data_IF_901589635769
#
_entry.id   IF_901589635769
#
_cell.length_a   1.000
_cell.length_b   1.000
_cell.length_c   1.000
_cell.angle_alpha   90.00
_cell.angle_beta   90.00
_cell.angle_gamma   90.00
#
_symmetry.space_group_name_H-M   'P 1'
#
loop_
_entity.id
_entity.type
_entity.pdbx_description
1 polymer ?
#
# COMPACT_ATOMS: atom_id res chain seq x y z
N UNK A 1 6.19 -11.86 5.53
CA UNK A 1 5.02 -10.91 5.92
C UNK A 1 4.33 -10.22 4.66
N UNK A 2 3.06 -10.25 4.75
CA UNK A 2 2.35 -9.87 4.13
C UNK A 2 1.54 -8.02 3.61
N UNK A 3 1.36 -8.37 2.22
CA UNK A 3 0.67 -6.65 1.63
C UNK A 3 -0.61 -7.22 1.42
N UNK A 4 -1.40 -6.16 1.69
CA UNK A 4 -2.77 -6.10 1.37
C UNK A 4 -3.28 -7.65 1.42
N UNK A 5 -2.70 -8.50 2.50
CA UNK A 5 -3.10 -10.00 2.35
C UNK A 5 -2.33 -11.57 1.70
N UNK A 6 -1.79 -10.45 1.11
CA UNK A 6 -0.85 -11.12 0.05
C UNK A 6 0.30 -11.95 0.38
N UNK A 7 1.25 -12.89 0.57
CA UNK A 7 2.52 -12.83 0.86
C UNK A 7 3.44 -11.99 -0.08
N UNK A 8 4.62 -11.37 0.58
CA UNK A 8 5.43 -10.60 0.31
C UNK A 8 6.26 -11.89 0.09
N UNK A 9 6.77 -12.53 -0.99
CA UNK A 9 7.58 -13.23 -1.68
C UNK A 9 7.99 -13.03 -2.80
N UNK A 10 9.99 -13.74 -3.19
CA UNK A 10 10.36 -13.64 -4.84
C UNK A 10 9.36 -14.22 -5.52
N UNK A 11 9.72 -13.33 -6.88
CA UNK A 11 8.72 -14.27 -8.09
C UNK A 11 9.71 -15.61 -8.37
N UNK A 12 9.14 -16.50 -9.27
CA UNK A 12 9.70 -17.66 -9.92
C UNK A 12 11.56 -17.11 -10.12
N UNK A 13 11.80 -15.93 -10.75
CA UNK A 13 12.85 -15.53 -11.49
C UNK A 13 13.81 -14.89 -10.20
N UNK A 14 12.97 -14.52 -9.27
CA UNK A 14 14.32 -14.84 -7.91
C UNK A 14 13.72 -12.81 -7.89
N UNK A 15 12.65 -12.51 -8.36
CA UNK A 15 12.93 -11.00 -8.89
C UNK A 15 12.00 -10.20 -7.55
N UNK A 16 11.77 -8.95 -7.07
CA UNK A 16 10.92 -8.29 -6.44
C UNK A 16 9.50 -8.35 -7.09
N UNK A 17 8.69 -9.15 -5.94
CA UNK A 17 7.83 -9.07 -6.54
C UNK A 17 6.95 -7.35 -7.06
N UNK A 18 6.07 -7.59 -7.50
CA UNK A 18 4.56 -6.31 -7.64
C UNK A 18 4.00 -6.26 -6.50
N UNK A 19 4.12 -4.72 -5.88
CA UNK A 19 4.11 -3.95 -4.74
C UNK A 19 2.17 -3.03 -5.03
N UNK A 20 1.33 -4.05 -5.37
CA UNK A 20 -0.10 -3.53 -5.78
C UNK A 20 -0.80 -2.71 -4.84
N UNK A 21 -1.06 -1.28 -4.59
CA UNK A 21 -2.24 -0.95 -3.78
C UNK A 21 -3.50 -1.34 -3.65
N UNK A 22 -4.12 -1.40 -2.92
CA UNK A 22 -5.62 -1.63 -2.75
C UNK A 22 -6.01 -0.32 -3.13
N UNK A 23 -6.92 0.12 -4.03
CA UNK A 23 -7.61 1.10 -4.12
C UNK A 23 -9.07 1.33 -3.20
N UNK A 24 -8.98 2.85 -2.88
CA UNK A 24 -10.80 2.84 -2.15
C UNK A 24 -10.73 4.28 -2.64
N UNK A 25 -12.03 4.20 -2.39
CA UNK A 25 -12.44 6.04 -2.23
C UNK A 25 -12.26 6.86 -1.32
N UNK A 26 -11.76 8.24 -1.69
CA UNK A 26 -11.06 8.96 -1.05
C UNK A 26 -12.01 9.29 0.48
N UNK A 27 -13.38 8.90 0.79
CA UNK A 27 -14.00 9.62 1.66
C UNK A 27 -14.06 8.28 2.71
N UNK A 28 -13.72 7.09 2.11
CA UNK A 28 -13.69 5.59 2.87
C UNK A 28 -12.91 5.82 4.45
N UNK A 29 -13.35 5.32 5.32
CA UNK A 29 -12.84 5.16 6.78
C UNK A 29 -11.37 4.41 6.56
N UNK A 30 -10.22 4.81 6.89
CA UNK A 30 -9.60 3.61 6.95
C UNK A 30 -9.45 2.68 8.42
N UNK A 31 -9.06 1.71 8.13
CA UNK A 31 -8.94 0.62 8.98
C UNK A 31 -7.62 -0.06 9.01
N UNK A 32 -7.02 0.03 10.12
CA UNK A 32 -5.75 -0.56 10.78
C UNK A 32 -5.42 -1.58 11.62
N UNK A 33 -5.21 -2.89 11.43
CA UNK A 33 -5.42 -3.66 12.53
C UNK A 33 -4.39 -3.46 13.84
N UNK A 34 -4.91 -4.20 14.40
CA UNK A 34 -3.58 -4.07 16.14
C UNK A 34 -2.68 -4.82 15.66
N UNK A 35 -1.15 -3.89 15.99
CA UNK A 35 0.44 -4.73 15.67
C UNK A 35 0.31 -4.86 14.17
N UNK A 36 -0.03 -3.74 13.75
CA UNK A 36 0.36 -3.50 11.91
C UNK A 36 0.41 -2.27 11.70
N UNK A 37 1.11 -2.10 10.40
CA UNK A 37 1.85 -0.97 9.65
C UNK A 37 0.65 -0.97 7.97
N UNK A 38 0.15 -0.21 7.96
CA UNK A 38 -0.01 0.54 6.41
C UNK A 38 0.85 1.64 5.94
N UNK A 39 1.04 1.86 4.96
CA UNK A 39 1.15 3.05 3.92
C UNK A 39 0.37 3.13 3.43
N UNK A 40 0.04 4.56 2.89
CA UNK A 40 -1.60 5.26 2.43
C UNK A 40 -0.87 6.27 1.27
N UNK A 41 -1.06 6.25 0.08
CA UNK A 41 -1.03 7.19 -0.46
C UNK A 41 -2.33 8.36 -1.17
N UNK A 42 -2.21 9.13 -0.92
CA UNK A 42 -3.13 10.38 -1.72
C UNK A 42 -2.73 10.48 -3.14
N UNK A 43 -3.52 9.71 -4.12
CA UNK A 43 -3.05 10.05 -5.30
C UNK A 43 -3.53 11.49 -5.72
N UNK A 44 -2.37 12.10 -6.74
CA UNK A 44 -2.49 13.83 -7.01
C UNK A 44 -3.02 14.65 -5.63
N UNK A 45 -2.29 14.27 -4.33
CA UNK A 45 -2.54 15.13 -3.45
C UNK A 45 -1.65 16.85 -3.40
N UNK A 46 -2.39 17.57 -3.59
CA UNK A 46 -2.08 19.29 -3.82
C UNK A 46 -1.24 19.41 -2.52
N UNK A 47 0.01 19.03 -2.50
CA UNK A 47 0.55 19.84 -1.49
C UNK A 47 2.22 20.68 -2.00
N UNK A 48 1.98 21.98 -1.79
CA UNK A 48 3.39 22.86 -2.23
C UNK A 48 4.42 22.51 -2.04
N UNK A 49 4.88 21.72 -0.89
CA UNK A 49 5.99 21.27 -0.51
C UNK A 49 6.30 19.87 -1.18
N UNK A 50 5.44 19.28 -1.94
CA UNK A 50 5.96 18.31 -2.61
C UNK A 50 6.13 18.22 -4.24
N UNK A 51 6.51 19.17 -4.55
CA UNK A 51 6.98 20.15 -5.80
C UNK A 51 7.58 20.55 -6.42
#
# INVERSE_FOLDING_TARGET
MVLNGIPLELTEDENIPSLDPVRLDVNSPLYINPLSISFIVFPNFDAPACA
#
